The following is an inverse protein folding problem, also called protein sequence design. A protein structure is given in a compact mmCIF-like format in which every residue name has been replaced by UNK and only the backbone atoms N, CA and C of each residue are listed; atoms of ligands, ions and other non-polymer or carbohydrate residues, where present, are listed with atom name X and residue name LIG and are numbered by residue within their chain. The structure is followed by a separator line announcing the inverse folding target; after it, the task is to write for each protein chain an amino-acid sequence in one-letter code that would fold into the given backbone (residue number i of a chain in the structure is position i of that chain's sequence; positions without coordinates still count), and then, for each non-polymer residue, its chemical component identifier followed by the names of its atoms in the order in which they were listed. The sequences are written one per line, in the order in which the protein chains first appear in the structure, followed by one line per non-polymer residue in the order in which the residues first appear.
data_IF_024087648613
#
_entry.id   IF_024087648613
#
_cell.length_a   1.000
_cell.length_b   1.000
_cell.length_c   1.000
_cell.angle_alpha   90.00
_cell.angle_beta   90.00
_cell.angle_gamma   90.00
#
_symmetry.space_group_name_H-M   'P 1'
#
loop_
_entity.id
_entity.type
_entity.pdbx_description
1 polymer ?
#
# COMPACT_ATOMS: atom_id res chain seq x y z
N UNK A 1 -18.13 9.26 7.24
CA UNK A 1 -18.03 9.86 8.83
C UNK A 1 -19.50 10.39 9.36
N UNK A 2 -20.57 9.98 8.69
CA UNK A 2 -22.06 10.40 8.94
C UNK A 2 -22.66 9.94 9.65
N UNK A 3 -22.39 8.83 10.41
CA UNK A 3 -23.58 7.56 11.09
C UNK A 3 -23.22 7.25 12.65
N UNK A 4 -22.75 8.44 13.72
CA UNK A 4 -21.82 8.34 14.51
C UNK A 4 -22.76 9.90 15.36
N UNK A 5 -23.36 9.26 16.37
CA UNK A 5 -23.72 11.18 17.11
C UNK A 5 -22.61 11.76 17.73
N UNK A 6 -22.52 13.52 18.05
CA UNK A 6 -21.62 14.13 18.25
C UNK A 6 -20.42 13.30 19.30
N UNK A 7 -20.82 13.22 20.48
CA UNK A 7 -20.71 12.80 21.52
C UNK A 7 -19.26 11.45 21.34
N UNK A 8 -20.00 10.48 20.20
CA UNK A 8 -18.54 9.22 19.63
C UNK A 8 -18.17 9.55 18.73
N UNK A 9 -18.18 10.47 18.15
CA UNK A 9 -16.80 10.60 17.01
C UNK A 9 -15.65 10.58 16.95
N UNK A 10 -15.06 10.86 18.41
CA UNK A 10 -13.62 10.90 18.62
C UNK A 10 -13.54 9.00 18.83
N UNK A 11 -14.08 8.33 19.21
CA UNK A 11 -14.39 7.13 19.10
C UNK A 11 -13.88 6.34 17.83
N UNK A 12 -15.16 6.91 17.01
CA UNK A 12 -14.93 6.43 15.19
C UNK A 12 -13.81 6.96 14.60
N UNK A 13 -12.88 8.09 14.78
CA UNK A 13 -12.02 8.28 14.50
C UNK A 13 -11.03 7.65 14.79
N UNK A 14 -10.66 7.43 16.10
CA UNK A 14 -9.72 6.38 16.33
C UNK A 14 -9.31 4.84 16.23
N UNK A 15 -10.70 3.94 16.03
CA UNK A 15 -10.91 3.13 15.54
C UNK A 15 -10.44 3.03 13.88
N UNK A 16 -10.89 4.03 12.91
CA UNK A 16 -10.94 3.84 11.79
C UNK A 16 -9.15 4.34 11.36
N UNK A 17 -8.04 5.34 12.56
CA UNK A 17 -7.14 5.75 12.15
C UNK A 17 -6.42 4.04 12.44
N UNK A 18 -6.66 3.55 13.34
CA UNK A 18 -5.84 2.39 13.93
C UNK A 18 -6.29 0.95 13.02
N UNK A 19 -7.60 1.11 12.30
CA UNK A 19 -7.24 0.48 11.14
C UNK A 19 -6.59 0.77 9.82
N UNK A 20 -6.60 1.93 9.60
CA UNK A 20 -5.32 2.82 8.40
C UNK A 20 -4.02 2.18 8.89
N UNK A 21 -3.72 2.24 10.15
CA UNK A 21 -2.33 2.04 10.53
C UNK A 21 -1.97 0.25 10.09
N UNK A 22 -3.09 -0.68 10.83
CA UNK A 22 -3.07 -2.16 10.95
C UNK A 22 -2.84 -2.39 9.72
N UNK A 23 -4.15 -1.92 8.56
CA UNK A 23 -4.04 -2.20 7.07
C UNK A 23 -2.56 -1.80 6.36
N UNK A 24 -2.07 -0.25 6.87
CA UNK A 24 -0.79 -0.01 6.10
C UNK A 24 0.14 -1.26 6.22
N UNK A 25 0.46 -1.45 7.81
CA UNK A 25 1.48 -1.79 8.00
C UNK A 25 1.30 -3.39 7.35
N UNK A 26 0.15 -4.66 7.23
CA UNK A 26 -0.04 -5.44 6.84
C UNK A 26 0.20 -5.66 5.11
N UNK A 27 -0.51 -4.24 4.95
CA UNK A 27 -0.05 -4.28 2.95
C UNK A 27 1.64 -4.50 2.74
N UNK A 28 2.49 -3.42 3.81
CA UNK A 28 3.77 -3.72 3.65
C UNK A 28 4.69 -5.10 4.26
N UNK A 29 4.04 -5.29 4.71
CA UNK A 29 4.46 -6.85 5.18
C UNK A 29 3.98 -8.02 4.24
N UNK A 30 2.64 -8.37 3.53
CA UNK A 30 2.21 -8.90 2.39
C UNK A 30 2.89 -8.76 1.42
N UNK A 31 2.87 -7.70 1.10
CA UNK A 31 3.54 -7.61 -1.02
C UNK A 31 5.47 -7.36 -0.47
N UNK A 32 5.42 -6.95 0.57
CA UNK A 32 7.21 -7.03 0.82
C UNK A 32 7.39 -8.70 0.73
N UNK A 33 7.13 -8.91 1.60
CA UNK A 33 6.79 -10.87 1.34
C UNK A 33 7.19 -10.86 0.19
N UNK A 34 6.27 -11.05 -0.49
CA UNK A 34 5.84 -11.50 -1.91
C UNK A 34 6.76 -11.14 -2.99
N UNK A 35 6.98 -9.87 -2.56
CA UNK A 35 8.37 -9.44 -3.64
C UNK A 35 9.71 -9.85 -3.37
N UNK A 36 10.36 -10.23 -1.97
CA UNK A 36 11.21 -10.58 -1.11
C UNK A 36 11.44 -12.13 -2.01
N UNK A 37 10.48 -12.84 -2.00
CA UNK A 37 10.31 -14.62 -2.16
C UNK A 37 10.56 -14.30 -3.47
N UNK A 38 9.91 -13.51 -4.21
CA UNK A 38 9.81 -13.97 -5.60
C UNK A 38 11.23 -13.33 -6.32
N UNK A 39 11.61 -12.14 -6.02
CA UNK A 39 13.07 -11.89 -6.25
C UNK A 39 13.91 -12.97 -5.90
N UNK A 40 14.41 -13.72 -4.65
CA UNK A 40 15.27 -14.64 -4.41
C UNK A 40 14.82 -15.78 -5.11
N UNK A 41 13.64 -16.35 -5.64
CA UNK A 41 13.11 -17.70 -6.37
C UNK A 41 13.74 -17.27 -7.51
N UNK A 42 13.81 -15.93 -8.67
CA UNK A 42 13.82 -15.46 -9.78
C UNK A 42 15.27 -15.23 -9.82
N UNK A 43 16.33 -14.82 -8.59
CA UNK A 43 17.48 -14.93 -8.44
C UNK A 43 18.43 -16.38 -8.40
N UNK A 44 17.65 -17.13 -8.20
CA UNK A 44 18.45 -18.55 -7.79
C UNK A 44 19.65 -19.02 -8.77
N UNK A 45 18.98 -18.81 -9.96
CA UNK A 45 20.16 -19.48 -10.71
C UNK A 45 21.21 -18.40 -11.17
N UNK A 46 21.05 -17.38 -11.31
CA UNK A 46 22.02 -16.26 -11.75
C UNK A 46 23.17 -16.36 -10.07
N UNK A 47 23.11 -16.47 -9.19
CA UNK A 47 23.83 -16.77 -8.24
C UNK A 47 24.58 -18.35 -7.64
N UNK A 48 23.89 -19.03 -8.33
CA UNK A 48 24.89 -20.43 -8.24
C UNK A 48 26.22 -20.30 -8.77
N UNK A 49 26.83 -19.87 -9.31
CA UNK A 49 27.75 -19.51 -9.96
C UNK A 49 28.99 -19.12 -8.78
N UNK A 50 28.47 -18.21 -7.82
CA UNK A 50 28.93 -17.55 -6.54
C UNK A 50 29.37 -18.25 -5.62
N UNK A 51 30.38 -18.12 -4.65
CA UNK A 51 30.55 -18.37 -3.26
C UNK A 51 29.41 -18.34 -2.53
N UNK A 52 28.87 -19.24 -1.60
CA UNK A 52 27.95 -19.47 -1.03
C UNK A 52 27.22 -18.05 0.13
N UNK A 53 28.62 -17.14 0.59
CA UNK A 53 28.27 -15.92 1.10
C UNK A 53 27.89 -14.88 0.55
N UNK A 54 28.41 -14.88 -1.24
CA UNK A 54 28.28 -13.82 -1.95
C UNK A 54 26.78 -14.25 -2.11
N UNK A 55 26.31 -15.48 -2.71
CA UNK A 55 25.06 -15.81 -2.88
C UNK A 55 24.01 -15.30 -2.50
N UNK A 56 23.66 -15.91 -0.72
CA UNK A 56 23.25 -15.57 0.09
C UNK A 56 22.93 -13.93 -0.16
N UNK A 57 24.02 -13.43 0.07
CA UNK A 57 24.22 -11.75 0.01
C UNK A 57 23.34 -10.94 -0.88
N UNK A 58 23.64 -11.66 -2.34
CA UNK A 58 22.86 -11.08 -3.75
C UNK A 58 21.14 -11.82 -3.33
N UNK A 59 21.19 -13.08 -3.16
CA UNK A 59 19.80 -13.21 -3.13
C UNK A 59 18.84 -12.70 -1.97
N UNK A 60 19.23 -11.90 -0.90
CA UNK A 60 18.68 -10.77 0.10
C UNK A 60 18.09 -9.61 -0.36
N UNK A 61 19.26 -9.00 -1.24
CA UNK A 61 18.83 -7.64 -1.98
C UNK A 61 19.45 -7.17 -3.67
N UNK A 62 18.17 -6.70 -4.16
CA UNK A 62 18.94 -5.71 -5.18
C UNK A 62 20.48 -5.10 -4.84
N UNK A 63 20.22 -4.47 -4.31
CA UNK A 63 21.04 -3.79 -3.42
C UNK A 63 22.66 -4.42 -3.54
N UNK A 64 22.86 -5.69 -2.78
CA UNK A 64 23.79 -6.34 -2.46
C UNK A 64 23.89 -7.21 -4.25
N UNK A 65 22.89 -7.26 -4.86
CA UNK A 65 23.37 -8.22 -6.03
C UNK A 65 24.00 -6.50 -6.82
N UNK A 66 23.81 -6.00 -7.08
CA UNK A 66 24.23 -5.02 -8.10
C UNK A 66 25.76 -4.90 -7.39
N UNK A 67 25.90 -4.66 -6.24
CA UNK A 67 27.26 -4.22 -5.53
C UNK A 67 28.34 -5.34 -5.65
N UNK A 68 27.78 -6.97 -5.60
CA UNK A 68 28.62 -7.88 -5.89
C UNK A 68 28.80 -7.71 -7.43
N UNK A 69 27.65 -7.89 -8.20
CA UNK A 69 27.74 -8.05 -9.93
C UNK A 69 29.13 -6.42 -10.18
N UNK A 70 28.78 -5.54 -9.57
CA UNK A 70 30.07 -4.14 -9.58
C UNK A 70 31.23 -5.15 -9.49
N UNK A 71 31.87 -5.64 -8.29
CA UNK A 71 32.75 -6.65 -8.01
C UNK A 71 33.26 -7.58 -8.84
N UNK A 72 32.64 -8.05 -9.10
CA UNK A 72 32.81 -9.13 -9.80
C UNK A 72 33.60 -8.81 -11.57
N UNK A 73 32.37 -8.03 -11.70
CA UNK A 73 33.31 -7.08 -13.11
C UNK A 73 33.13 -8.15 -14.59
N UNK A 74 33.23 -7.40 -15.60
CA UNK A 74 33.28 -8.39 -16.96
C UNK A 74 32.13 -8.67 -17.06
N UNK A 75 32.16 -9.84 -17.99
CA UNK A 75 30.59 -10.81 -18.31
C UNK A 75 29.66 -10.91 -17.32
N UNK A 76 30.38 -11.65 -16.67
CA UNK A 76 29.35 -12.06 -15.32
C UNK A 76 28.95 -11.03 -14.31
N UNK A 77 29.64 -10.23 -14.16
CA UNK A 77 29.23 -8.84 -13.59
C UNK A 77 27.98 -8.06 -13.94
N UNK A 78 28.09 -8.37 -15.23
CA UNK A 78 26.84 -7.84 -16.27
C UNK A 78 25.57 -8.73 -16.48
N UNK A 79 25.61 -10.10 -16.51
CA UNK A 79 24.70 -10.89 -16.16
C UNK A 79 23.87 -11.01 -15.18
N UNK A 80 25.03 -10.91 -13.93
CA UNK A 80 24.41 -10.97 -12.49
C UNK A 80 23.59 -9.40 -12.56
N UNK A 81 23.80 -8.42 -13.05
CA UNK A 81 23.35 -7.19 -12.49
C UNK A 81 21.63 -7.04 -13.32
N UNK A 82 21.88 -7.79 -14.51
CA UNK A 82 20.70 -7.86 -15.25
C UNK A 82 19.58 -9.19 -14.67
N UNK A 83 20.28 -10.02 -14.55
CA UNK A 83 19.39 -10.88 -13.85
C UNK A 83 18.81 -10.24 -12.46
N UNK A 84 19.59 -9.71 -11.40
CA UNK A 84 18.60 -8.98 -10.32
C UNK A 84 17.87 -7.83 -10.51
N UNK A 85 18.47 -7.16 -11.95
CA UNK A 85 17.11 -5.93 -12.10
C UNK A 85 16.20 -7.00 -12.91
N UNK A 86 16.32 -8.26 -13.73
CA UNK A 86 14.51 -8.81 -14.35
C UNK A 86 14.13 -9.33 -13.14
N UNK A 87 14.78 -10.10 -12.32
CA UNK A 87 13.78 -10.51 -11.27
C UNK A 87 13.39 -9.56 -10.16
N UNK A 88 13.89 -8.69 -9.68
CA UNK A 88 13.44 -7.46 -9.05
C UNK A 88 12.03 -6.91 -9.69
N UNK A 89 11.89 -6.28 -10.89
CA UNK A 89 11.24 -5.78 -11.71
C UNK A 89 9.83 -7.05 -12.05
N UNK A 90 10.29 -8.63 -12.50
CA UNK A 90 8.70 -9.41 -12.59
C UNK A 90 8.21 -9.51 -10.67
N UNK A 91 9.07 -9.85 -9.80
CA UNK A 91 8.23 -9.66 -8.29
C UNK A 91 7.66 -8.63 -8.28
N UNK A 92 8.22 -7.58 -8.25
CA UNK A 92 7.89 -5.90 -8.22
C UNK A 92 6.18 -6.17 -9.39
N UNK A 93 5.94 -6.50 -10.05
CA UNK A 93 4.99 -6.58 -11.52
C UNK A 93 3.95 -8.00 -10.54
N UNK A 94 4.35 -8.92 -9.93
CA UNK A 94 3.75 -9.91 -9.61
C UNK A 94 2.77 -9.58 -7.92
N UNK A 95 4.02 -8.21 -6.97
CA UNK A 95 3.10 -7.92 -5.97
C UNK A 95 2.39 -6.87 -6.33
N UNK A 96 2.24 -6.09 -7.65
CA UNK A 96 1.55 -4.74 -7.96
C UNK A 96 0.46 -6.08 -8.55
N UNK A 97 0.31 -6.59 -9.15
CA UNK A 97 -0.97 -7.94 -9.38
C UNK A 97 -2.06 -8.21 -8.35
N UNK A 98 -1.30 -8.67 -7.35
CA UNK A 98 -1.52 -9.12 -6.14
C UNK A 98 -2.57 -7.92 -5.28
N UNK A 99 -1.53 -7.03 -4.82
CA UNK A 99 -2.36 -5.84 -4.66
C UNK A 99 -3.54 -4.75 -5.50
N UNK A 100 -3.36 -5.37 -6.56
CA UNK A 100 -4.72 -4.88 -7.91
C UNK A 100 -5.80 -5.37 -7.46
N UNK A 101 -5.25 -7.12 -7.10
CA UNK A 101 -6.53 -7.95 -6.91
C UNK A 101 -6.98 -7.54 -5.60
N UNK A 102 -6.55 -7.57 -4.33
CA UNK A 102 -6.49 -7.27 -3.06
C UNK A 102 -7.67 -5.71 -3.40
N UNK A 103 -7.40 -4.43 -4.04
CA UNK A 103 -8.07 -3.55 -4.07
C UNK A 103 -9.21 -3.85 -4.91
N UNK A 104 -9.66 -4.65 -5.94
CA UNK A 104 -10.53 -5.15 -6.28
C UNK A 104 -11.69 -5.83 -5.70
N UNK A 105 -10.91 -6.60 -5.09
CA UNK A 105 -11.98 -7.09 -4.10
C UNK A 105 -12.56 -6.38 -3.23
N UNK A 106 -11.82 -5.73 -2.48
CA UNK A 106 -12.33 -4.48 -1.31
C UNK A 106 -13.46 -4.01 -1.88
N UNK A 107 -13.27 -3.00 -3.67
CA UNK A 107 -14.05 -2.61 -4.19
C UNK A 107 -15.19 -3.24 -4.61
N UNK A 108 -15.28 -4.18 -4.87
CA UNK A 108 -16.79 -5.39 -5.10
C UNK A 108 -17.29 -5.35 -3.88
N UNK A 109 -16.73 -5.82 -2.26
CA UNK A 109 -16.84 -5.44 -1.22
C UNK A 109 -18.04 -4.35 -0.67
N UNK A 110 -16.97 -3.19 -0.87
CA UNK A 110 -18.09 -1.93 -0.78
C UNK A 110 -19.14 -1.72 -1.52
N UNK A 111 -19.02 -2.09 -2.90
CA UNK A 111 -19.75 -2.11 -3.87
C UNK A 111 -21.38 -2.61 -3.59
N UNK A 112 -20.72 -3.79 -2.64
CA UNK A 112 -22.00 -4.96 -2.85
C UNK A 112 -22.48 -4.65 -1.45
N UNK A 113 -22.19 -4.41 -0.13
CA UNK A 113 -22.32 -3.87 1.05
C UNK A 113 -22.64 -2.09 1.19
N UNK A 114 -22.40 -1.75 0.82
CA UNK A 114 -22.84 -0.19 1.30
C UNK A 114 -24.27 0.32 0.68
N UNK A 115 -25.04 0.26 1.48
CA UNK A 115 -26.75 0.56 0.87
C UNK A 115 -26.80 1.94 0.41
N UNK A 116 -26.88 2.84 -0.30
CA UNK A 116 -27.30 4.15 -1.18
C UNK A 116 -27.89 4.78 -0.45
N UNK A 117 -28.81 4.22 0.29
CA UNK A 117 -30.24 5.18 0.60
C UNK A 117 -29.72 5.81 2.27
N UNK A 118 -28.41 5.81 2.83
CA UNK A 118 -27.76 6.79 3.45
C UNK A 118 -26.90 7.76 3.63
N UNK A 119 -27.41 8.10 2.09
CA UNK A 119 -27.05 9.58 1.56
C UNK A 119 -28.26 10.66 2.30
N UNK A 120 -28.36 10.40 3.51
CA UNK A 120 -29.35 11.76 4.27
C UNK A 120 -28.92 13.01 4.47
N UNK A 121 -28.42 13.53 2.78
CA UNK A 121 -28.56 15.22 2.44
C UNK A 121 -29.94 15.79 2.72
N UNK A 122 -30.31 15.54 4.12
CA UNK A 122 -31.51 16.75 4.13
C UNK A 122 -31.26 17.99 3.42
N UNK A 123 -31.68 18.66 2.56
CA UNK A 123 -31.75 19.75 2.46
C UNK A 123 -31.10 20.75 3.49
N UNK A 124 -30.17 21.52 3.22
CA UNK A 124 -29.81 22.59 4.13
C UNK A 124 -30.31 23.81 3.50
N UNK A 125 -31.88 23.54 4.66
CA UNK A 125 -32.74 24.90 4.96
C UNK A 125 -31.13 26.10 5.59
N UNK A 126 -31.59 27.24 4.67
CA UNK A 126 -30.99 28.24 4.63
C UNK A 126 -31.06 28.85 6.20
N UNK A 127 -29.76 29.40 6.96
CA UNK A 127 -30.43 29.16 8.28
C UNK A 127 -31.43 31.01 8.21
N UNK A 128 -32.46 30.82 8.94
CA UNK A 128 -33.29 32.22 9.18
C UNK A 128 -32.56 33.03 9.84
N UNK A 129 -31.87 33.88 8.82
CA UNK A 129 -31.36 34.98 9.47
C UNK A 129 -32.11 36.09 9.96
N UNK A 130 -33.60 35.72 9.79
CA UNK A 130 -34.64 37.00 10.20
C UNK A 130 -34.32 37.45 11.46
N UNK A 131 -34.32 36.28 12.63
CA UNK A 131 -33.74 36.87 13.87
C UNK A 131 -32.50 37.92 14.39
N UNK A 132 -31.26 37.58 13.27
CA UNK A 132 -29.99 38.22 13.64
C UNK A 132 -30.72 39.52 13.35
N UNK A 133 -31.29 40.11 12.42
CA UNK A 133 -31.35 41.58 11.97
C UNK A 133 -32.53 42.11 13.32
N UNK A 134 -33.36 41.37 13.30
CA UNK A 134 -34.09 42.33 14.81
C UNK A 134 -33.36 43.08 15.84
N UNK A 135 -32.07 42.33 16.27
CA UNK A 135 -31.95 42.60 17.78
C UNK A 135 -30.27 43.19 17.14
N UNK A 136 -29.93 43.84 15.51
CA UNK A 136 -29.51 44.74 15.53
C UNK A 136 -30.05 46.38 15.17
N UNK A 137 -31.08 45.84 14.98
CA UNK A 137 -32.02 46.98 14.69
C UNK A 137 -32.74 47.91 16.18
N UNK A 138 -32.33 47.20 17.34
CA UNK A 138 -32.87 47.44 18.86
C UNK A 138 -31.88 48.07 19.42
N UNK A 139 -30.26 48.50 18.88
CA UNK A 139 -29.36 48.77 19.71
C UNK A 139 -28.85 50.34 18.60
#
# INVERSE_FOLDING_TARGET
MASLPLGKAGVGSAVNDTTRELGGALGVAVLGSILASQFTSGLSAAVKALPAPLATAAGGSLGAALQISGRLGGAGGAELADAARGAFVDAMGTALLVGAAIALLASIMVARLMPVDALGMEPVTPADTSGRVSEAASA
#
